data_IF_719020952572
#
_entry.id   IF_719020952572
#
_cell.length_a   1.000
_cell.length_b   1.000
_cell.length_c   1.000
_cell.angle_alpha   90.00
_cell.angle_beta   90.00
_cell.angle_gamma   90.00
#
_symmetry.space_group_name_H-M   'P 1'
#
loop_
_entity.id
_entity.type
_entity.pdbx_description
1 polymer ?
#
# COMPACT_ATOMS: atom_id res chain seq x y z
N UNK A 1 -8.97 23.29 -18.20
CA UNK A 1 -9.14 23.51 -16.72
C UNK A 1 -9.03 22.72 -15.77
N UNK A 2 -8.30 22.83 -15.00
CA UNK A 2 -7.86 22.02 -13.51
C UNK A 2 -9.02 22.46 -12.80
N UNK A 3 -9.84 21.10 -11.60
CA UNK A 3 -10.26 21.56 -10.84
C UNK A 3 -10.04 22.57 -9.95
N UNK A 4 -10.14 22.98 -8.74
CA UNK A 4 -9.96 23.92 -7.84
C UNK A 4 -10.00 22.88 -6.59
N UNK A 5 -8.80 23.10 -5.97
CA UNK A 5 -8.12 22.33 -4.75
C UNK A 5 -9.30 21.85 -3.76
N UNK A 6 -10.43 23.04 -3.18
CA UNK A 6 -11.54 22.70 -3.00
C UNK A 6 -12.56 21.47 -3.61
N UNK A 7 -12.85 21.56 -5.19
CA UNK A 7 -13.11 20.72 -5.73
C UNK A 7 -12.71 18.87 -5.02
N UNK A 8 -11.29 18.92 -5.57
CA UNK A 8 -10.45 17.76 -5.59
C UNK A 8 -11.16 17.44 -4.05
N UNK A 9 -10.71 18.23 -2.90
CA UNK A 9 -10.90 17.22 -1.58
C UNK A 9 -12.36 16.59 -1.25
N UNK A 10 -13.58 17.46 -1.99
CA UNK A 10 -14.73 17.32 -1.58
C UNK A 10 -14.76 15.74 -2.46
N UNK A 11 -14.36 16.25 -3.66
CA UNK A 11 -14.60 14.64 -4.64
C UNK A 11 -14.00 13.37 -3.65
N UNK A 12 -12.72 13.85 -2.72
CA UNK A 12 -11.72 12.78 -2.04
C UNK A 12 -12.62 12.15 -1.14
N UNK A 13 -13.41 13.00 -0.40
CA UNK A 13 -14.48 12.52 0.80
C UNK A 13 -15.22 12.03 0.15
N UNK A 14 -16.31 11.96 -1.14
CA UNK A 14 -17.22 11.37 -1.37
C UNK A 14 -16.42 9.62 -1.48
N UNK A 15 -15.58 9.61 -2.75
CA UNK A 15 -15.23 8.84 -2.69
C UNK A 15 -13.80 7.91 -1.74
N UNK A 16 -13.95 8.45 -0.38
CA UNK A 16 -13.37 7.49 0.06
C UNK A 16 -12.06 7.46 -0.11
N UNK A 17 -11.16 8.39 -0.29
CA UNK A 17 -9.75 8.42 -1.34
C UNK A 17 -9.23 9.32 -1.02
N UNK A 18 -8.02 9.56 -1.02
CA UNK A 18 -7.22 10.97 -1.02
C UNK A 18 -6.95 11.99 -2.43
N UNK A 19 -6.46 13.28 -2.03
CA UNK A 19 -6.27 14.26 -3.28
C UNK A 19 -5.48 14.10 -3.95
N UNK A 20 -4.01 13.18 -3.63
CA UNK A 20 -2.96 12.76 -3.97
C UNK A 20 -3.33 11.66 -5.13
N UNK A 21 -4.55 11.11 -5.11
CA UNK A 21 -5.03 9.51 -6.07
C UNK A 21 -5.40 10.29 -6.73
N UNK A 22 -6.43 11.68 -6.58
CA UNK A 22 -6.88 12.19 -8.00
C UNK A 22 -6.55 12.82 -9.06
N UNK A 23 -4.88 13.29 -8.59
CA UNK A 23 -4.14 13.98 -8.92
C UNK A 23 -3.16 13.62 -9.83
N UNK A 24 -3.07 11.78 -10.01
CA UNK A 24 -2.47 10.81 -10.41
C UNK A 24 -0.80 11.50 -10.13
N UNK A 25 -0.73 11.79 -8.93
CA UNK A 25 0.83 12.02 -8.34
C UNK A 25 1.13 10.57 -8.16
N UNK A 26 0.99 9.61 -7.49
CA UNK A 26 1.45 8.64 -7.13
C UNK A 26 1.31 7.49 -8.11
N UNK A 27 2.31 6.54 -8.52
CA UNK A 27 3.34 5.60 -9.17
C UNK A 27 2.08 4.62 -8.95
N UNK A 28 1.43 4.81 -7.51
CA UNK A 28 1.27 3.53 -6.66
C UNK A 28 -0.66 3.51 -6.37
N UNK A 29 -0.72 3.54 -7.61
CA UNK A 29 -2.51 4.00 -7.79
C UNK A 29 -3.22 3.19 -7.03
N UNK A 30 -2.91 1.96 -6.67
CA UNK A 30 -3.88 1.03 -6.07
C UNK A 30 -3.52 0.93 -4.52
N UNK A 31 -2.40 1.44 -4.06
CA UNK A 31 -2.75 1.69 -2.47
C UNK A 31 -3.20 2.89 -2.05
N UNK A 32 -4.03 3.85 -3.22
CA UNK A 32 -4.96 4.90 -2.34
C UNK A 32 -6.51 4.36 -2.53
N UNK A 33 -6.78 3.33 -3.52
CA UNK A 33 -8.09 3.00 -3.79
C UNK A 33 -8.62 2.24 -2.63
N UNK A 34 -8.08 1.79 -1.96
CA UNK A 34 -8.55 1.07 -0.58
C UNK A 34 -8.65 1.74 0.95
N UNK A 35 -10.20 2.42 0.98
CA UNK A 35 -10.25 3.30 2.11
C UNK A 35 -10.50 2.25 3.61
N UNK A 36 -10.25 0.82 3.63
CA UNK A 36 -9.73 0.20 4.47
C UNK A 36 -8.38 0.22 5.02
N UNK A 37 -7.84 -0.32 4.62
CA UNK A 37 -6.44 0.26 4.17
C UNK A 37 -5.84 1.49 4.89
N UNK A 38 -6.67 3.22 4.10
CA UNK A 38 -6.33 4.19 4.84
C UNK A 38 -7.03 4.36 6.50
N UNK A 39 -7.85 3.89 6.92
CA UNK A 39 -8.47 3.63 7.66
C UNK A 39 -7.79 2.94 9.16
N UNK A 40 -6.68 1.97 8.71
CA UNK A 40 -6.20 1.40 9.65
C UNK A 40 -4.35 2.25 9.81
N UNK A 41 -4.43 2.69 8.10
CA UNK A 41 -2.86 3.54 8.80
C UNK A 41 -3.23 4.96 9.49
N UNK A 42 -4.37 5.49 9.36
CA UNK A 42 -4.81 6.76 10.49
C UNK A 42 -4.58 6.58 11.48
N UNK A 43 -5.44 4.74 12.06
CA UNK A 43 -5.16 4.59 13.55
C UNK A 43 -4.25 4.09 13.86
N UNK A 44 -3.06 3.61 13.01
CA UNK A 44 -1.60 3.42 13.63
C UNK A 44 -1.11 4.81 13.55
N UNK A 45 -1.45 5.89 12.94
CA UNK A 45 -0.57 7.00 13.21
C UNK A 45 -0.81 7.66 14.60
N UNK A 46 -1.98 7.49 14.97
CA UNK A 46 -2.57 8.07 15.80
C UNK A 46 -1.81 7.40 17.33
N UNK A 47 -1.23 6.26 17.42
CA UNK A 47 -0.25 5.24 18.14
C UNK A 47 0.47 5.82 18.67
N UNK A 48 1.00 5.39 20.12
CA UNK A 48 2.10 5.93 20.51
C UNK A 48 3.08 5.22 19.94
N UNK A 49 4.44 5.62 19.62
CA UNK A 49 5.48 5.65 19.33
C UNK A 49 6.39 4.07 19.12
N UNK A 50 6.23 3.34 20.73
CA UNK A 50 6.29 2.31 20.75
C UNK A 50 5.58 1.30 20.12
N UNK A 51 3.86 1.55 20.46
CA UNK A 51 3.04 0.48 19.76
C UNK A 51 3.07 0.18 18.10
N UNK A 52 3.37 1.98 17.46
CA UNK A 52 3.74 2.09 16.32
C UNK A 52 4.75 1.33 15.60
N UNK A 53 5.61 1.11 16.35
CA UNK A 53 7.11 0.44 15.75
C UNK A 53 7.19 -0.90 16.15
N UNK A 54 6.11 -1.16 16.32
CA UNK A 54 6.12 -3.17 16.92
C UNK A 54 5.13 -3.54 15.73
N UNK A 55 4.46 -2.66 15.08
CA UNK A 55 3.43 -2.62 13.92
C UNK A 55 4.48 -2.57 12.84
N UNK A 56 5.14 -1.82 12.70
CA UNK A 56 6.13 -1.65 11.62
C UNK A 56 6.81 -2.90 11.41
N UNK A 57 7.84 -3.67 12.84
CA UNK A 57 8.64 -4.40 12.43
C UNK A 57 7.57 -5.60 12.06
N UNK A 58 6.21 -5.91 12.46
CA UNK A 58 5.35 -6.79 12.49
C UNK A 58 5.31 -7.15 10.69
N UNK A 59 4.62 -5.51 10.04
CA UNK A 59 5.04 -5.60 8.40
C UNK A 59 6.23 -5.95 7.79
N UNK A 60 7.22 -5.75 8.26
CA UNK A 60 8.32 -5.80 7.68
C UNK A 60 8.78 -7.20 7.64
N UNK A 61 8.84 -8.15 8.66
CA UNK A 61 8.88 -9.53 8.82
C UNK A 61 7.86 -9.99 8.04
N UNK A 62 6.60 -9.70 7.74
CA UNK A 62 5.31 -10.50 6.73
C UNK A 62 6.02 -10.11 5.41
N UNK A 63 6.39 -8.97 5.12
CA UNK A 63 6.95 -8.37 3.70
C UNK A 63 7.98 -8.95 3.78
N UNK A 64 9.16 -9.35 4.27
CA UNK A 64 10.10 -10.20 3.97
C UNK A 64 10.15 -11.99 3.90
N UNK A 65 8.97 -12.46 4.57
CA UNK A 65 8.42 -13.97 4.06
C UNK A 65 7.66 -13.91 2.89
N UNK A 66 7.33 -12.96 2.40
CA UNK A 66 5.79 -12.91 1.33
C UNK A 66 7.37 -12.57 0.32
N UNK A 67 8.60 -11.86 -0.15
CA UNK A 67 9.19 -11.87 -0.81
C UNK A 67 10.53 -13.29 -0.86
N UNK A 68 9.88 -13.96 0.14
CA UNK A 68 11.28 -15.22 0.05
C UNK A 68 10.40 -15.70 -0.63
N UNK A 69 9.20 -16.22 -0.22
CA UNK A 69 8.37 -16.96 -1.48
C UNK A 69 8.34 -17.37 -2.47
N UNK A 70 8.38 -16.23 -2.82
CA UNK A 70 7.96 -15.35 -4.26
C UNK A 70 9.19 -15.73 -4.96
N UNK A 71 10.53 -15.52 -4.15
CA UNK A 71 11.92 -16.03 -5.25
C UNK A 71 11.97 -17.28 -4.88
N UNK A 72 11.49 -18.07 -4.09
CA UNK A 72 12.14 -19.80 -4.02
C UNK A 72 10.72 -19.98 -4.96
N UNK A 73 9.49 -19.50 -5.29
CA UNK A 73 8.87 -20.31 -6.33
C UNK A 73 9.10 -20.34 -7.81
N UNK A 74 9.65 -18.60 -8.16
CA UNK A 74 10.35 -18.20 -9.61
C UNK A 74 11.84 -19.41 -9.59
N UNK A 75 12.61 -19.34 -8.36
CA UNK A 75 13.68 -20.75 -8.58
C UNK A 75 12.71 -21.77 -9.03
N UNK A 76 12.16 -22.40 -8.51
CA UNK A 76 11.50 -23.44 -8.64
C UNK A 76 11.17 -23.75 -10.56
N UNK A 77 10.66 -22.48 -10.69
CA UNK A 77 9.98 -22.40 -12.11
C UNK A 77 11.06 -22.52 -12.93
N UNK A 78 11.99 -21.57 -13.03
CA UNK A 78 13.73 -21.84 -13.72
C UNK A 78 14.01 -22.84 -13.46
N UNK A 79 13.86 -23.82 -12.54
CA UNK A 79 14.35 -25.39 -12.37
C UNK A 79 13.72 -26.62 -13.21
N UNK A 80 12.53 -26.09 -13.16
CA UNK A 80 11.41 -27.27 -13.57
C UNK A 80 11.78 -26.98 -15.60
N UNK A 81 12.03 -25.64 -15.98
CA UNK A 81 11.98 -25.38 -17.38
C UNK A 81 13.26 -25.80 -17.80
N UNK A 82 14.54 -26.04 -16.88
CA UNK A 82 15.93 -26.17 -17.65
C UNK A 82 15.97 -28.09 -17.68
N UNK A 83 15.04 -28.58 -17.56
CA UNK A 83 15.41 -29.53 -17.82
C UNK A 83 14.51 -30.56 -18.91
N UNK A 84 14.49 -30.06 -19.94
CA UNK A 84 13.56 -30.28 -21.06
C UNK A 84 14.15 -29.86 -22.22
#
# INVERSE_FOLDING_TARGET
MAPSIEAVRKIAKILSSTVGYLLDETEQENLFKAPSIHKRLNEIEKMERKNKNHILYAIDAFTKSVKLKNITALKIKKLGKSGL
#
